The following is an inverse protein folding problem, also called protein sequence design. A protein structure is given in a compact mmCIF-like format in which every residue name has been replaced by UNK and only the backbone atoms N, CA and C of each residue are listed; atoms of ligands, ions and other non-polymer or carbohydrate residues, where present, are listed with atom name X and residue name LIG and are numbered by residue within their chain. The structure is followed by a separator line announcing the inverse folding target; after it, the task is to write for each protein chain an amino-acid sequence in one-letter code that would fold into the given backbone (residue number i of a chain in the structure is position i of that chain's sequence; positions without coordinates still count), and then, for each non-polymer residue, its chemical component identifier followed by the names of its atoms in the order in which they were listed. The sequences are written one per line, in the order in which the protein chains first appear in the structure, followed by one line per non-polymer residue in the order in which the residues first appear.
data_IF_825595587820
#
_entry.id   IF_825595587820
#
_cell.length_a   1.000
_cell.length_b   1.000
_cell.length_c   1.000
_cell.angle_alpha   90.00
_cell.angle_beta   90.00
_cell.angle_gamma   90.00
#
_symmetry.space_group_name_H-M   'P 1'
#
loop_
_entity.id
_entity.type
_entity.pdbx_description
1 polymer ?
#
# COMPACT_ATOMS: atom_id res chain seq x y z
N UNK A 1 -20.77 19.05 16.14
CA UNK A 1 -20.32 18.63 15.63
C UNK A 1 -19.36 18.82 15.43
N UNK A 2 -19.67 18.35 15.10
CA UNK A 2 -18.84 18.27 14.51
C UNK A 2 -17.81 17.66 14.13
N UNK A 3 -17.92 17.59 13.96
CA UNK A 3 -17.76 17.50 13.61
C UNK A 3 -16.50 16.75 12.85
N UNK A 4 -17.11 16.39 12.93
CA UNK A 4 -16.11 15.56 12.29
C UNK A 4 -15.76 15.78 11.25
N UNK A 5 -16.88 15.61 11.72
CA UNK A 5 -16.29 16.10 10.60
C UNK A 5 -14.69 16.12 9.72
N UNK A 6 -14.12 16.31 10.93
CA UNK A 6 -12.92 16.38 10.20
C UNK A 6 -12.34 14.88 9.60
N UNK A 7 -12.75 13.72 9.78
CA UNK A 7 -11.80 12.63 9.46
C UNK A 7 -12.82 12.19 8.15
N UNK A 8 -13.82 12.83 7.50
CA UNK A 8 -14.30 12.47 6.71
C UNK A 8 -13.40 13.22 5.33
N UNK A 9 -12.76 12.12 4.37
CA UNK A 9 -12.16 12.67 3.40
C UNK A 9 -10.61 12.62 3.72
N UNK A 10 -10.05 12.47 4.74
CA UNK A 10 -8.87 12.45 5.04
C UNK A 10 -8.09 11.28 4.54
N UNK A 11 -6.93 11.75 3.55
CA UNK A 11 -6.29 11.24 2.96
C UNK A 11 -4.72 10.61 4.13
N UNK A 12 -4.60 9.28 3.65
CA UNK A 12 -3.00 9.03 4.24
C UNK A 12 -1.66 8.96 3.94
N UNK A 13 -0.85 9.63 4.10
CA UNK A 13 0.55 10.43 3.38
C UNK A 13 1.37 8.88 3.95
N UNK A 14 1.85 8.58 2.37
CA UNK A 14 3.42 7.98 2.91
C UNK A 14 4.16 8.28 2.24
N UNK A 15 5.72 8.58 3.04
CA UNK A 15 6.78 8.88 2.58
C UNK A 15 8.35 7.84 2.66
N UNK A 16 8.91 8.45 2.37
CA UNK A 16 10.52 7.67 2.03
C UNK A 16 11.52 7.88 3.95
N UNK A 17 12.58 7.25 3.29
CA UNK A 17 13.05 7.50 4.62
C UNK A 17 13.67 9.02 5.31
N UNK A 18 13.62 9.38 4.41
CA UNK A 18 14.07 10.95 4.47
C UNK A 18 12.94 11.78 4.59
N UNK A 19 11.42 11.08 4.79
CA UNK A 19 10.48 12.16 5.48
C UNK A 19 9.65 12.92 4.09
N UNK A 20 10.55 12.08 3.24
CA UNK A 20 9.37 13.20 1.60
C UNK A 20 8.51 12.50 1.58
N UNK A 21 7.36 13.30 1.03
CA UNK A 21 6.33 12.81 0.90
C UNK A 21 6.20 12.28 -0.45
N UNK A 22 6.12 10.98 -0.89
CA UNK A 22 5.61 9.99 -1.72
C UNK A 22 4.31 9.79 -2.90
N UNK A 23 3.63 10.15 -1.77
CA UNK A 23 2.14 10.11 -1.84
C UNK A 23 0.84 9.82 -0.66
N UNK A 24 -0.70 9.46 -1.29
CA UNK A 24 -1.25 9.72 -0.65
C UNK A 24 -2.38 8.46 -0.53
N UNK A 25 -2.76 7.67 0.01
CA UNK A 25 -4.04 6.73 -0.03
C UNK A 25 -5.25 7.40 0.19
N UNK A 26 -6.32 7.83 0.10
CA UNK A 26 -7.29 8.12 0.12
C UNK A 26 -8.83 7.32 0.74
N UNK A 27 -9.88 8.11 1.46
CA UNK A 27 -10.41 7.46 2.17
C UNK A 27 -11.36 5.94 1.47
N UNK A 28 -11.53 6.26 0.25
CA UNK A 28 -11.89 4.91 -0.84
C UNK A 28 -10.86 4.35 -2.04
N UNK A 29 -9.70 4.52 -1.49
CA UNK A 29 -8.87 3.52 -1.70
C UNK A 29 -7.67 4.31 -3.06
N UNK A 30 -8.18 5.63 -3.36
CA UNK A 30 -7.27 6.38 -4.74
C UNK A 30 -6.35 6.70 -3.70
N UNK A 31 -5.26 6.21 -5.15
CA UNK A 31 -3.61 6.56 -4.41
C UNK A 31 -3.13 7.79 -5.53
N UNK A 32 -2.75 8.61 -5.07
CA UNK A 32 -1.94 9.90 -5.70
C UNK A 32 -0.47 9.82 -5.35
N UNK A 33 0.04 10.80 -6.26
CA UNK A 33 1.91 10.65 -6.07
C UNK A 33 1.36 11.83 -5.21
N UNK A 34 3.41 12.46 -4.85
CA UNK A 34 3.64 13.68 -4.42
C UNK A 34 2.72 14.84 -5.15
N UNK A 35 2.76 15.28 -6.05
CA UNK A 35 2.11 16.48 -7.10
C UNK A 35 0.81 15.90 -6.78
N UNK A 36 0.04 14.89 -6.14
CA UNK A 36 -1.48 14.92 -6.26
C UNK A 36 -2.37 14.53 -7.42
N UNK A 37 -1.30 13.58 -8.15
CA UNK A 37 -1.79 13.18 -9.66
C UNK A 37 -2.26 11.86 -8.81
N UNK A 38 -3.68 11.29 -9.86
CA UNK A 38 -3.94 10.22 -9.27
C UNK A 38 -3.08 8.85 -10.22
N UNK A 39 -2.53 8.06 -9.11
CA UNK A 39 -1.88 7.30 -10.16
C UNK A 39 -2.72 5.75 -9.96
N UNK A 40 -3.43 5.68 -9.46
CA UNK A 40 -4.65 4.26 -9.55
C UNK A 40 -5.57 4.30 -8.38
N UNK A 41 -5.91 3.34 -7.86
CA UNK A 41 -7.41 3.14 -6.97
C UNK A 41 -7.05 1.56 -6.41
N UNK A 42 -6.91 1.53 -5.20
CA UNK A 42 -7.42 0.01 -4.84
C UNK A 42 -8.67 -0.28 -4.02
N UNK A 43 -9.41 -1.53 -4.86
CA UNK A 43 -10.89 -1.19 -4.37
C UNK A 43 -11.37 -2.35 -3.24
N UNK A 44 -12.40 -2.15 -2.65
CA UNK A 44 -12.89 -2.94 -1.56
C UNK A 44 -12.62 -4.17 -2.05
N UNK A 45 -13.06 -4.55 -3.07
CA UNK A 45 -12.92 -5.83 -3.50
C UNK A 45 -11.58 -6.92 -3.26
N UNK A 46 -10.58 -5.68 -3.36
CA UNK A 46 -8.97 -6.16 -3.48
C UNK A 46 -8.85 -6.17 -4.86
N UNK A 47 -9.05 -5.33 -5.93
CA UNK A 47 -8.65 -5.26 -7.55
C UNK A 47 -8.05 -3.51 -7.26
N UNK A 48 -7.09 -3.68 -8.13
CA UNK A 48 -6.11 -2.91 -8.07
C UNK A 48 -6.09 -2.22 -9.65
N UNK A 49 -6.73 -1.14 -9.90
CA UNK A 49 -6.23 -0.65 -10.95
C UNK A 49 -5.35 0.79 -11.55
N UNK A 50 -4.92 1.15 -12.32
CA UNK A 50 -4.21 1.68 -12.58
C UNK A 50 -5.15 3.52 -13.43
N UNK A 51 -4.30 4.50 -13.35
CA UNK A 51 -4.98 5.61 -13.68
C UNK A 51 -5.77 5.58 -14.84
N UNK A 52 -5.61 4.52 -15.52
CA UNK A 52 -6.82 4.46 -16.60
C UNK A 52 -7.66 3.38 -16.58
N UNK A 53 -7.94 2.90 -15.55
CA UNK A 53 -9.12 1.84 -14.86
C UNK A 53 -8.46 0.49 -15.48
N UNK A 54 -7.34 0.07 -15.79
CA UNK A 54 -6.89 -0.78 -16.18
C UNK A 54 -6.60 -2.18 -14.98
N UNK A 55 -6.97 -3.16 -14.91
CA UNK A 55 -6.53 -3.92 -13.37
C UNK A 55 -5.12 -4.40 -13.73
N UNK A 56 -4.34 -3.89 -12.38
CA UNK A 56 -2.61 -4.11 -12.62
C UNK A 56 -2.36 -5.19 -12.15
N UNK A 57 -3.61 -5.67 -11.19
CA UNK A 57 -3.31 -6.81 -9.97
C UNK A 57 -4.66 -7.10 -8.66
N UNK A 58 -3.90 -8.03 -7.85
CA UNK A 58 -5.36 -7.61 -6.78
C UNK A 58 -4.38 -7.96 -5.53
N UNK A 59 -4.84 -7.63 -4.45
CA UNK A 59 -4.90 -8.29 -3.29
C UNK A 59 -5.65 -8.58 -2.60
N UNK A 60 -5.74 -10.05 -2.19
CA UNK A 60 -6.60 -10.74 -1.88
C UNK A 60 -6.97 -10.77 -0.16
N UNK A 61 -7.65 -10.84 0.78
CA UNK A 61 -8.08 -10.87 2.25
C UNK A 61 -7.14 -11.46 3.01
N UNK A 62 -6.64 -12.36 2.00
CA UNK A 62 -5.81 -13.19 3.17
C UNK A 62 -4.39 -12.67 2.87
N UNK A 63 -4.07 -11.71 2.27
CA UNK A 63 -3.10 -11.08 1.81
C UNK A 63 -2.08 -11.54 1.23
N UNK A 64 -2.55 -12.27 -0.11
CA UNK A 64 -2.06 -12.63 -1.62
C UNK A 64 -2.23 -11.50 -2.27
N UNK A 65 -1.15 -10.99 -2.75
CA UNK A 65 -0.65 -9.80 -3.77
C UNK A 65 -0.57 -10.81 -5.49
N UNK A 66 -1.33 -10.16 -6.41
CA UNK A 66 -1.00 -11.30 -7.74
C UNK A 66 -0.90 -10.35 -8.72
N UNK A 67 -0.70 -10.14 -10.05
CA UNK A 67 -0.41 -9.32 -11.28
C UNK A 67 -1.52 -9.33 -11.57
N UNK A 68 -1.35 -8.90 -13.09
CA UNK A 68 -3.04 -8.83 -14.11
C UNK A 68 -3.36 -10.18 -14.47
N UNK A 69 -2.39 -10.99 -14.87
CA UNK A 69 -2.33 -12.30 -14.94
C UNK A 69 -2.76 -13.21 -14.12
N UNK A 70 -3.26 -12.87 -13.18
CA UNK A 70 -3.45 -13.94 -11.55
C UNK A 70 -1.68 -14.42 -11.33
N UNK A 71 -1.16 -14.41 -11.49
CA UNK A 71 0.47 -14.93 -11.05
C UNK A 71 0.20 -13.97 -9.64
N UNK A 72 0.94 -15.05 -8.78
CA UNK A 72 1.34 -14.52 -7.36
C UNK A 72 2.63 -13.85 -7.28
N UNK A 73 2.46 -12.76 -7.14
CA UNK A 73 3.90 -12.07 -6.52
C UNK A 73 4.70 -12.23 -5.36
N UNK A 74 2.99 -12.11 -4.02
CA UNK A 74 4.12 -12.46 -2.83
C UNK A 74 2.47 -12.71 -2.11
N UNK A 75 3.03 -11.90 -0.92
CA UNK A 75 2.05 -12.08 0.68
C UNK A 75 2.30 -11.15 1.34
N UNK A 76 1.31 -10.77 2.31
CA UNK A 76 1.27 -9.74 3.43
C UNK A 76 0.65 -10.67 4.60
N UNK A 77 1.39 -10.75 5.73
CA UNK A 77 0.81 -11.34 6.76
C UNK A 77 0.36 -10.11 7.64
N UNK A 78 -0.94 -10.68 8.17
CA UNK A 78 -1.33 -10.01 9.16
C UNK A 78 -0.35 -9.36 10.00
N UNK A 79 0.83 -9.80 10.36
CA UNK A 79 2.12 -9.22 11.59
C UNK A 79 2.20 -8.18 10.68
N UNK A 80 2.40 -8.08 9.43
CA UNK A 80 2.69 -7.10 8.67
C UNK A 80 3.90 -7.54 7.91
N UNK A 81 4.42 -8.93 8.17
CA UNK A 81 5.66 -9.19 7.11
C UNK A 81 5.01 -9.65 5.63
N UNK A 82 6.24 -8.97 4.63
CA UNK A 82 6.07 -8.65 3.28
C UNK A 82 6.68 -9.95 3.04
N UNK A 83 6.26 -10.89 2.11
CA UNK A 83 7.37 -12.25 1.18
C UNK A 83 6.94 -12.01 0.08
N UNK A 84 7.77 -12.64 -1.06
CA UNK A 84 8.11 -12.61 -2.42
C UNK A 84 7.40 -14.00 -2.51
N UNK A 85 7.23 -14.22 -3.91
CA UNK A 85 6.50 -15.84 -4.56
C UNK A 85 7.28 -16.88 -3.85
N UNK A 86 8.62 -16.83 -3.27
CA UNK A 86 9.23 -18.03 -3.07
C UNK A 86 9.51 -17.88 -1.46
N UNK A 87 8.17 -17.33 -1.02
CA UNK A 87 8.29 -17.28 0.49
C UNK A 87 9.65 -16.46 1.05
N UNK A 88 10.10 -15.93 0.71
CA UNK A 88 11.75 -14.80 0.71
C UNK A 88 10.99 -13.61 1.48
N UNK A 89 11.34 -13.49 2.93
CA UNK A 89 10.96 -12.16 3.30
C UNK A 89 11.28 -11.01 2.78
N UNK A 90 10.60 -10.27 2.27
CA UNK A 90 10.89 -8.83 1.43
C UNK A 90 11.29 -7.20 2.70
N UNK A 91 10.81 -7.29 3.39
CA UNK A 91 10.21 -6.44 4.94
C UNK A 91 9.69 -6.78 5.41
N UNK A 92 9.11 -5.61 6.41
CA UNK A 92 7.54 -5.97 7.34
C UNK A 92 7.49 -4.17 7.31
N UNK A 93 6.23 -4.28 7.78
CA UNK A 93 5.22 -2.67 8.09
C UNK A 93 4.60 -3.18 9.20
N UNK A 94 5.37 -2.18 9.73
CA UNK A 94 5.40 -2.02 11.38
C UNK A 94 3.96 -1.60 11.85
N UNK A 95 3.14 -1.81 12.83
CA UNK A 95 1.43 -1.49 13.34
C UNK A 95 1.79 0.42 13.28
N UNK A 96 2.74 0.79 13.59
CA UNK A 96 2.87 2.52 13.51
C UNK A 96 3.47 3.19 12.28
N UNK A 97 3.09 2.39 11.08
CA UNK A 97 3.26 2.51 9.92
C UNK A 97 4.73 2.12 9.41
N UNK A 98 5.82 2.57 10.24
CA UNK A 98 7.18 2.31 9.57
C UNK A 98 7.23 0.81 8.62
N UNK A 99 7.80 1.15 7.83
CA UNK A 99 8.23 0.35 6.96
C UNK A 99 9.84 0.02 6.70
N UNK A 100 10.19 -0.87 6.89
CA UNK A 100 11.84 -1.82 6.41
C UNK A 100 11.71 -2.86 5.71
N UNK A 101 13.31 -2.79 5.24
CA UNK A 101 13.28 -3.81 4.49
C UNK A 101 13.71 -5.20 5.50
N UNK A 102 14.54 -6.21 4.16
CA UNK A 102 15.03 -7.49 4.72
C UNK A 102 16.07 -7.58 6.15
N UNK A 103 16.57 -6.31 6.11
CA UNK A 103 17.87 -5.94 6.68
C UNK A 103 17.44 -5.34 7.95
N UNK A 104 16.30 -4.95 7.74
CA UNK A 104 15.80 -4.01 9.25
C UNK A 104 15.74 -2.34 8.80
N UNK A 105 15.97 -2.03 7.98
CA UNK A 105 16.40 -1.25 7.99
C UNK A 105 15.45 -0.29 7.04
N UNK A 106 15.02 0.99 8.72
CA UNK A 106 13.43 1.69 7.54
C UNK A 106 13.85 2.12 6.31
N UNK A 107 12.84 2.14 5.39
CA UNK A 107 12.79 2.78 3.74
C UNK A 107 11.62 3.26 3.33
N UNK A 108 10.81 3.75 4.78
CA UNK A 108 9.60 4.74 4.88
C UNK A 108 8.59 4.75 6.01
N UNK A 109 7.35 5.39 5.72
CA UNK A 109 6.40 5.56 6.82
C UNK A 109 5.02 5.29 5.95
N UNK A 110 4.21 4.84 6.00
CA UNK A 110 3.05 4.34 5.87
C UNK A 110 1.78 4.91 6.69
N UNK A 111 1.82 5.37 8.02
CA UNK A 111 0.91 5.94 8.90
C UNK A 111 -0.05 5.94 8.72
N UNK A 112 -1.34 4.82 9.36
CA UNK A 112 -2.55 5.02 9.23
C UNK A 112 -3.17 4.23 7.94
N UNK A 113 -1.96 3.51 7.16
CA UNK A 113 -2.90 3.22 5.60
C UNK A 113 -2.91 1.28 5.83
N UNK A 114 -3.55 1.03 5.24
CA UNK A 114 -4.20 -0.63 5.57
C UNK A 114 -2.96 -1.05 5.15
N UNK A 115 -2.18 -2.43 6.01
CA UNK A 115 -0.92 -2.79 6.05
C UNK A 115 -0.89 -3.51 4.70
N UNK A 116 -2.36 -4.15 3.81
CA UNK A 116 -2.06 -4.63 3.09
C UNK A 116 -1.50 -3.59 1.57
N UNK A 117 -2.39 -2.35 1.69
CA UNK A 117 -2.09 -1.27 0.63
C UNK A 117 -0.59 -0.81 0.65
N UNK A 118 0.13 -0.61 1.67
CA UNK A 118 1.63 -0.28 1.69
C UNK A 118 2.06 -1.48 1.30
N UNK A 119 2.19 -3.01 1.50
CA UNK A 119 2.81 -3.50 0.91
C UNK A 119 2.68 -3.81 -0.54
N UNK A 120 1.47 -3.36 -1.11
CA UNK A 120 1.44 -2.74 -2.54
C UNK A 120 2.49 -1.48 -2.85
N UNK A 121 2.05 -0.61 -2.32
CA UNK A 121 3.30 0.87 -2.85
C UNK A 121 4.50 0.51 -2.50
N UNK A 122 5.21 -0.28 -1.80
CA UNK A 122 6.24 -0.26 -1.12
C UNK A 122 7.03 -1.36 -1.17
N UNK A 123 6.60 -2.41 -1.80
CA UNK A 123 7.06 -3.72 -2.67
C UNK A 123 6.90 -4.22 -3.34
N UNK A 124 5.96 -4.08 -4.07
CA UNK A 124 4.92 -5.13 -5.67
C UNK A 124 4.99 -3.37 -6.76
N UNK A 125 5.20 -2.76 -6.54
CA UNK A 125 5.39 -1.36 -7.49
C UNK A 125 4.03 -1.68 -8.55
N UNK A 126 3.13 -2.04 -7.71
CA UNK A 126 1.90 -1.85 -9.22
C UNK A 126 1.47 -0.81 -9.61
N UNK A 127 1.56 -0.18 -8.72
CA UNK A 127 0.77 1.84 -8.56
C UNK A 127 1.95 2.66 -8.92
#
# INVERSE_FOLDING_TARGET
MLMFVGSVGNAQSFRDNNNKLLGKVETDGTVRNANNMKLGKIFDDGAIRDNNNMRVGTISKDGTIRDRNNMRLGTVSSDGTVRDNNNMRLGTISPDGAVRDNNNMRIGTASGINVRYAAVLFFFDLL
#
